data_IF_280385532828
#
_entry.id   IF_280385532828
#
_cell.length_a   1.000
_cell.length_b   1.000
_cell.length_c   1.000
_cell.angle_alpha   90.00
_cell.angle_beta   90.00
_cell.angle_gamma   90.00
#
_symmetry.space_group_name_H-M   'P 1'
#
loop_
_entity.id
_entity.type
_entity.pdbx_description
1 polymer ?
#
# COMPACT_ATOMS: atom_id res chain seq x y z
N UNK A 1 23.30 -37.76 -24.47
CA UNK A 1 24.20 -36.92 -24.23
C UNK A 1 24.13 -35.76 -25.02
N UNK A 2 23.79 -34.52 -23.91
CA UNK A 2 23.92 -33.28 -24.10
C UNK A 2 23.11 -32.52 -25.11
N UNK A 3 22.25 -32.61 -25.05
CA UNK A 3 21.16 -31.48 -25.60
C UNK A 3 20.49 -30.22 -24.94
N UNK A 4 20.03 -30.64 -23.48
CA UNK A 4 19.71 -30.02 -22.24
C UNK A 4 20.63 -28.85 -21.93
N UNK A 5 20.70 -28.00 -22.55
CA UNK A 5 21.19 -26.70 -21.66
C UNK A 5 21.21 -25.81 -22.96
N UNK A 6 20.18 -24.98 -22.96
CA UNK A 6 20.12 -23.33 -23.39
C UNK A 6 18.51 -22.85 -22.57
N UNK A 7 18.59 -23.03 -21.51
CA UNK A 7 17.48 -22.45 -20.55
C UNK A 7 18.32 -20.75 -20.86
N UNK A 8 17.74 -19.53 -21.12
CA UNK A 8 17.93 -18.56 -20.89
C UNK A 8 16.77 -17.55 -21.53
N UNK A 9 15.47 -17.60 -21.06
CA UNK A 9 15.62 -16.64 -19.42
C UNK A 9 15.20 -15.17 -20.14
N UNK A 10 14.51 -15.22 -21.08
CA UNK A 10 13.89 -13.95 -22.19
C UNK A 10 12.55 -13.75 -22.66
N UNK A 11 11.57 -14.61 -21.79
CA UNK A 11 9.78 -14.42 -21.99
C UNK A 11 9.00 -14.07 -20.99
N UNK A 12 9.85 -13.76 -19.87
CA UNK A 12 9.17 -13.46 -19.02
C UNK A 12 8.15 -12.16 -18.59
N UNK A 13 8.46 -11.10 -19.43
CA UNK A 13 7.82 -10.05 -18.92
C UNK A 13 6.01 -9.62 -19.58
N UNK A 14 5.50 -10.41 -20.18
CA UNK A 14 4.38 -10.26 -20.75
C UNK A 14 3.52 -11.44 -20.75
N UNK A 15 3.95 -12.76 -20.57
CA UNK A 15 3.05 -14.24 -19.95
C UNK A 15 1.91 -13.90 -19.60
N UNK A 16 1.85 -12.54 -18.24
CA UNK A 16 0.89 -12.80 -17.00
C UNK A 16 -0.13 -11.98 -17.72
N UNK A 17 0.21 -11.09 -18.99
CA UNK A 17 -1.25 -10.72 -19.54
C UNK A 17 -2.22 -11.52 -19.86
N UNK A 18 -1.61 -12.86 -20.22
CA UNK A 18 -2.74 -13.96 -20.82
C UNK A 18 -3.60 -14.41 -20.00
N UNK A 19 -3.86 -14.71 -18.25
CA UNK A 19 -4.04 -15.07 -16.99
C UNK A 19 -3.90 -13.82 -16.17
N UNK A 20 -5.22 -12.59 -16.37
CA UNK A 20 -5.13 -11.57 -15.05
C UNK A 20 -6.02 -11.87 -14.12
N UNK A 21 -6.83 -12.85 -14.46
CA UNK A 21 -8.19 -13.47 -13.19
C UNK A 21 -6.77 -14.55 -12.34
N UNK A 22 -6.56 -15.36 -12.98
CA UNK A 22 -5.49 -16.20 -12.09
C UNK A 22 -4.64 -15.58 -11.26
N UNK A 23 -3.99 -14.62 -11.34
CA UNK A 23 -3.23 -13.70 -10.70
C UNK A 23 -4.04 -13.06 -9.33
N UNK A 24 -5.03 -12.46 -10.09
CA UNK A 24 -5.91 -11.85 -8.68
C UNK A 24 -6.78 -12.98 -7.62
N UNK A 25 -6.72 -14.14 -8.44
CA UNK A 25 -7.33 -14.91 -7.21
C UNK A 25 -5.86 -15.78 -6.39
N UNK A 26 -4.67 -15.77 -6.66
CA UNK A 26 -3.42 -16.02 -5.86
C UNK A 26 -2.94 -14.48 -5.28
N UNK A 27 -3.53 -13.87 -5.60
CA UNK A 27 -3.16 -12.69 -4.64
C UNK A 27 -4.32 -12.41 -3.72
N UNK A 28 -5.40 -12.40 -3.61
CA UNK A 28 -6.71 -12.61 -2.74
C UNK A 28 -6.43 -13.54 -1.65
N UNK A 29 -5.95 -14.71 -2.44
CA UNK A 29 -5.48 -15.76 -1.36
C UNK A 29 -4.44 -15.74 -0.35
N UNK A 30 -3.04 -14.76 -0.94
CA UNK A 30 -2.52 -14.78 0.27
C UNK A 30 -2.72 -13.43 1.48
N UNK A 31 -3.34 -12.77 0.75
CA UNK A 31 -4.05 -11.47 1.51
C UNK A 31 -5.31 -12.32 2.49
N UNK A 32 -5.57 -12.81 1.88
CA UNK A 32 -6.76 -13.64 3.43
C UNK A 32 -5.95 -14.80 4.21
N UNK A 33 -5.06 -15.13 3.35
CA UNK A 33 -3.45 -15.90 4.50
C UNK A 33 -2.88 -15.08 5.17
N UNK A 34 -3.08 -14.01 5.48
CA UNK A 34 -2.10 -13.16 6.17
C UNK A 34 -2.68 -12.48 7.49
N UNK A 35 -4.05 -13.07 7.38
CA UNK A 35 -4.50 -13.66 8.60
C UNK A 35 -4.78 -12.65 10.04
N UNK A 36 -3.92 -11.48 10.25
CA UNK A 36 -4.48 -10.84 11.32
C UNK A 36 -4.09 -9.29 11.17
N UNK A 37 -3.72 -8.54 10.33
CA UNK A 37 -3.92 -7.25 9.94
C UNK A 37 -5.26 -7.46 9.08
N UNK A 38 -5.33 -7.92 8.41
CA UNK A 38 -6.26 -7.95 7.67
C UNK A 38 -7.98 -8.43 8.04
N UNK A 39 -7.73 -8.67 8.75
CA UNK A 39 -9.12 -8.43 10.04
C UNK A 39 -9.61 -7.03 9.72
N UNK A 40 -8.67 -6.08 10.11
CA UNK A 40 -9.04 -4.58 10.48
C UNK A 40 -9.83 -4.51 9.03
N UNK A 41 -9.97 -5.06 7.91
CA UNK A 41 -10.34 -4.84 6.82
C UNK A 41 -12.00 -4.90 6.90
N UNK A 42 -12.68 -5.52 7.60
CA UNK A 42 -14.36 -5.53 8.36
C UNK A 42 -14.16 -3.92 8.63
N UNK A 43 -13.65 -3.47 9.25
CA UNK A 43 -13.88 -1.92 9.13
C UNK A 43 -13.62 -0.62 8.86
N UNK A 44 -14.14 -1.55 6.73
CA UNK A 44 -13.85 0.04 5.67
C UNK A 44 -15.50 -0.11 5.52
N UNK A 45 -16.61 -1.58 5.47
CA UNK A 45 -17.51 -1.42 5.69
C UNK A 45 -18.29 -0.29 6.63
N UNK A 46 -18.30 -0.45 8.09
CA UNK A 46 -18.97 0.41 8.71
C UNK A 46 -18.58 1.85 8.32
N UNK A 47 -16.69 2.56 7.79
CA UNK A 47 -16.61 3.07 7.89
C UNK A 47 -17.47 4.29 6.79
N UNK A 48 -17.95 3.60 5.65
CA UNK A 48 -18.73 3.87 4.57
C UNK A 48 -19.82 4.41 5.09
N UNK A 49 -20.39 3.54 5.69
CA UNK A 49 -22.25 3.53 6.35
C UNK A 49 -21.71 4.61 6.96
N UNK A 50 -20.94 4.66 7.89
CA UNK A 50 -21.11 6.35 8.82
C UNK A 50 -21.07 7.23 8.59
N UNK A 51 -20.60 7.47 7.01
CA UNK A 51 -19.86 8.64 6.42
C UNK A 51 -21.70 9.09 5.61
N UNK A 52 -22.29 8.53 5.79
CA UNK A 52 -23.48 8.86 4.87
C UNK A 52 -24.98 8.78 5.74
N UNK A 53 -24.75 8.76 7.24
CA UNK A 53 -25.92 8.44 8.41
C UNK A 53 -25.16 9.94 9.22
N UNK A 54 -24.80 10.92 8.74
CA UNK A 54 -24.15 12.03 9.97
C UNK A 54 -23.64 11.57 11.27
N UNK A 55 -22.87 10.53 11.15
CA UNK A 55 -22.47 10.03 12.42
C UNK A 55 -21.45 10.59 13.33
N UNK A 56 -20.69 9.92 14.24
CA UNK A 56 -19.84 10.82 15.21
C UNK A 56 -18.59 10.77 14.39
N UNK A 57 -17.69 12.12 14.16
CA UNK A 57 -16.84 12.13 13.16
C UNK A 57 -15.91 11.51 13.70
N UNK A 58 -15.60 11.11 15.38
CA UNK A 58 -14.29 10.54 16.06
C UNK A 58 -14.55 9.36 15.36
N UNK A 59 -15.51 8.53 16.01
CA UNK A 59 -15.83 7.29 15.18
C UNK A 59 -15.62 6.87 13.66
N UNK A 60 -16.18 7.98 13.00
CA UNK A 60 -15.87 7.82 11.69
C UNK A 60 -13.92 7.76 11.15
N UNK A 61 -13.27 8.72 11.92
CA UNK A 61 -12.30 9.12 11.75
C UNK A 61 -11.25 7.63 12.58
N UNK A 62 -11.76 7.10 13.72
CA UNK A 62 -11.48 5.71 13.89
C UNK A 62 -11.38 4.35 13.23
N UNK A 63 -12.76 4.44 12.53
CA UNK A 63 -12.99 3.12 11.40
C UNK A 63 -12.28 3.17 10.09
N UNK A 64 -12.10 4.77 9.63
CA UNK A 64 -11.21 5.26 8.40
C UNK A 64 -9.78 4.61 8.86
N UNK A 65 -8.97 5.03 9.88
CA UNK A 65 -7.83 4.83 10.45
C UNK A 65 -7.61 3.34 10.71
N UNK A 66 -8.35 2.34 10.96
CA UNK A 66 -8.46 0.91 11.29
C UNK A 66 -7.98 0.69 9.70
N UNK A 67 -9.44 1.01 9.10
CA UNK A 67 -9.18 0.15 7.75
C UNK A 67 -8.39 0.43 6.73
N UNK A 68 -7.30 1.77 6.70
CA UNK A 68 -6.43 1.91 6.02
C UNK A 68 -4.82 1.16 6.30
N UNK A 69 -4.50 0.97 7.64
CA UNK A 69 -3.89 -0.20 7.88
C UNK A 69 -3.42 -1.47 7.09
N UNK A 70 -4.64 -2.59 6.68
CA UNK A 70 -4.68 -3.63 6.07
C UNK A 70 -4.73 -2.84 4.05
N UNK A 71 -5.00 -2.19 4.18
CA UNK A 71 -5.30 -1.50 2.83
C UNK A 71 -3.46 -1.35 2.05
N UNK A 72 -2.77 -0.47 3.16
CA UNK A 72 -1.38 0.28 2.87
C UNK A 72 -0.90 -1.01 2.73
N UNK A 73 -0.95 -2.64 3.60
CA UNK A 73 -0.03 -3.54 3.10
C UNK A 73 -0.29 -4.34 2.24
N UNK A 74 -1.85 -4.27 1.53
CA UNK A 74 -2.25 -4.89 0.25
C UNK A 74 -1.36 -4.07 -0.87
N UNK A 75 -1.41 -2.63 -0.80
CA UNK A 75 -0.92 -1.86 -1.75
C UNK A 75 0.76 -2.25 -1.84
N UNK A 76 1.61 -2.57 -0.49
CA UNK A 76 2.44 -2.97 -0.90
C UNK A 76 2.84 -4.14 -1.34
N UNK A 77 2.18 -5.50 -0.93
CA UNK A 77 2.13 -6.45 -2.00
C UNK A 77 1.96 -6.37 -3.48
N UNK A 78 1.07 -5.68 -3.57
CA UNK A 78 1.03 -5.17 -4.62
C UNK A 78 1.91 -4.55 -5.84
N UNK A 79 2.79 -3.50 -5.17
CA UNK A 79 3.70 -2.91 -5.65
C UNK A 79 5.45 -3.64 -5.46
N UNK A 80 5.12 -4.73 -4.73
CA UNK A 80 6.22 -5.63 -4.69
C UNK A 80 6.06 -6.41 -5.52
N UNK A 81 5.03 -7.12 -6.09
CA UNK A 81 4.89 -8.50 -7.41
C UNK A 81 4.80 -6.99 -8.80
N UNK A 82 4.62 -5.92 -8.52
CA UNK A 82 4.33 -4.84 -9.92
C UNK A 82 6.52 -4.56 -10.00
N UNK A 83 6.80 -4.54 -8.90
CA UNK A 83 8.46 -4.26 -9.11
C UNK A 83 9.08 -5.69 -9.87
N UNK A 84 8.45 -6.70 -9.29
CA UNK A 84 9.48 -8.20 -9.80
C UNK A 84 8.91 -8.22 -11.18
N UNK A 85 7.99 -7.64 -11.98
CA UNK A 85 7.32 -6.98 -13.50
C UNK A 85 8.05 -6.73 -13.95
N UNK A 86 8.20 -5.25 -13.46
CA UNK A 86 9.11 -3.93 -14.13
C UNK A 86 10.65 -4.11 -14.44
N UNK A 87 11.21 -4.95 -13.41
CA UNK A 87 12.41 -4.94 -13.32
C UNK A 87 13.14 -4.14 -11.98
N UNK A 88 14.08 -4.59 -11.77
CA UNK A 88 15.23 -3.98 -10.49
C UNK A 88 15.47 -2.60 -10.73
N UNK A 89 15.81 -2.06 -11.74
CA UNK A 89 15.82 -0.83 -12.15
C UNK A 89 15.08 0.37 -11.11
N UNK A 90 13.81 -0.32 -11.12
CA UNK A 90 12.80 0.66 -10.64
C UNK A 90 12.47 0.31 -8.78
N UNK A 91 12.83 -0.94 -8.26
CA UNK A 91 12.72 -1.56 -6.75
C UNK A 91 13.04 -0.74 -5.54
N UNK A 92 13.79 0.06 -6.13
CA UNK A 92 14.47 1.13 -5.01
C UNK A 92 13.62 2.35 -4.66
N UNK A 93 12.60 2.81 -5.79
CA UNK A 93 11.70 3.59 -6.05
C UNK A 93 10.44 3.28 -5.25
N UNK A 94 9.96 2.29 -5.87
CA UNK A 94 8.77 1.46 -5.55
C UNK A 94 8.87 1.12 -3.82
N UNK A 95 9.96 0.85 -3.55
CA UNK A 95 9.98 0.62 -1.88
C UNK A 95 10.07 1.89 -1.00
N UNK A 96 10.79 2.64 -1.53
CA UNK A 96 10.47 3.80 -0.60
C UNK A 96 9.24 4.61 -0.87
N UNK A 97 8.58 4.15 -2.13
CA UNK A 97 7.04 5.13 -2.17
C UNK A 97 6.27 4.04 -1.37
N UNK A 98 5.90 2.82 -1.53
CA UNK A 98 5.47 1.73 -0.86
C UNK A 98 5.10 2.03 0.77
N UNK A 99 6.62 2.70 1.26
CA UNK A 99 6.74 2.48 2.74
C UNK A 99 6.04 3.90 3.19
N UNK A 100 5.95 4.87 2.04
CA UNK A 100 5.57 6.62 2.80
C UNK A 100 4.25 6.55 1.72
N UNK A 101 3.68 5.59 0.94
CA UNK A 101 2.64 5.99 -0.01
C UNK A 101 1.11 6.50 0.85
N UNK A 102 0.76 6.28 2.19
CA UNK A 102 -0.09 6.88 2.70
C UNK A 102 -0.30 8.02 2.75
N UNK A 103 1.18 8.51 3.24
CA UNK A 103 1.78 9.81 3.78
C UNK A 103 1.43 10.74 2.78
N UNK A 104 2.47 9.98 1.62
CA UNK A 104 1.93 11.04 0.51
C UNK A 104 0.76 11.31 -0.13
N UNK A 105 0.21 10.58 -0.57
CA UNK A 105 -1.27 10.22 -0.61
C UNK A 105 -2.32 11.05 0.18
N UNK A 106 -2.32 11.79 1.31
CA UNK A 106 -2.66 12.57 2.28
C UNK A 106 -2.57 13.75 1.95
N UNK A 107 -0.75 14.29 1.91
CA UNK A 107 -0.37 15.27 1.62
C UNK A 107 -0.77 15.61 -0.06
N UNK A 108 -0.91 14.93 -1.13
CA UNK A 108 -1.21 15.21 -2.47
C UNK A 108 -2.78 15.75 -2.69
N UNK A 109 -3.31 15.28 -1.73
CA UNK A 109 -4.72 15.23 -1.80
C UNK A 109 -5.48 16.68 -0.65
N UNK A 110 -4.46 16.63 0.38
CA UNK A 110 -4.51 17.73 1.24
C UNK A 110 -3.84 19.05 0.21
N UNK A 111 -2.62 18.92 -0.20
CA UNK A 111 -2.46 19.64 -1.27
C UNK A 111 -3.39 20.71 -2.50
N UNK A 112 -4.20 19.44 -2.92
CA UNK A 112 -5.29 19.56 -4.46
C UNK A 112 -5.74 20.64 -4.05
N UNK A 113 -6.54 20.09 -2.38
CA UNK A 113 -7.40 20.78 -1.73
C UNK A 113 -7.07 22.60 -1.34
N UNK A 114 -5.74 22.70 -1.77
CA UNK A 114 -5.21 23.98 -0.98
C UNK A 114 -4.94 24.28 0.55
N UNK A 115 -4.69 22.85 0.73
CA UNK A 115 -4.91 22.73 2.71
C UNK A 115 -3.22 23.23 3.31
N UNK A 116 -2.70 24.04 2.59
CA UNK A 116 -1.25 24.28 3.03
C UNK A 116 -1.00 23.61 4.41
N UNK A 117 -1.53 24.02 5.39
CA UNK A 117 -1.67 23.73 6.86
C UNK A 117 -1.44 22.74 7.07
N UNK A 118 -2.64 21.33 6.90
CA UNK A 118 -2.09 19.68 7.08
C UNK A 118 -0.78 19.46 6.24
N UNK A 119 -0.26 20.12 5.07
CA UNK A 119 0.72 19.24 4.86
C UNK A 119 2.15 19.92 5.73
N UNK A 120 1.91 21.00 5.69
CA UNK A 120 3.25 21.39 6.57
C UNK A 120 3.35 20.97 8.05
N UNK A 121 2.11 21.04 8.44
CA UNK A 121 2.29 20.07 10.10
C UNK A 121 2.27 18.49 9.43
N UNK A 122 2.50 17.78 8.75
CA UNK A 122 2.80 16.59 8.59
C UNK A 122 4.38 16.76 8.23
N UNK A 123 4.74 17.32 7.00
CA UNK A 123 6.13 17.66 7.25
C UNK A 123 6.64 17.97 8.43
N UNK A 124 6.66 18.80 9.56
CA UNK A 124 7.12 18.87 10.80
C UNK A 124 6.80 17.60 11.56
N UNK A 125 5.65 17.02 11.73
CA UNK A 125 5.44 15.60 12.30
C UNK A 125 6.41 14.96 11.91
N UNK A 126 6.91 14.64 10.70
CA UNK A 126 7.61 13.85 10.14
C UNK A 126 9.17 13.42 10.82
N UNK A 127 9.32 14.84 10.18
CA UNK A 127 10.90 15.51 10.77
C UNK A 127 10.80 14.84 12.74
N UNK A 128 10.02 15.78 13.42
CA UNK A 128 9.92 15.45 15.14
C UNK A 128 9.79 14.22 15.35
N UNK A 129 9.08 13.55 14.92
CA UNK A 129 9.19 11.68 14.66
C UNK A 129 10.38 11.38 14.60
N UNK A 130 11.28 11.07 13.30
CA UNK A 130 12.26 11.36 13.27
C UNK A 130 13.20 11.42 14.16
N UNK A 131 13.69 12.57 14.50
CA UNK A 131 14.20 13.01 15.80
C UNK A 131 13.95 12.12 17.24
N UNK A 132 12.78 12.34 17.46
CA UNK A 132 12.46 11.81 19.10
C UNK A 132 12.59 10.37 19.03
N UNK A 133 12.51 9.45 17.73
CA UNK A 133 12.59 7.85 18.02
C UNK A 133 13.87 7.68 18.00
N UNK A 134 15.16 8.24 17.00
CA UNK A 134 16.50 8.53 17.20
C UNK A 134 17.45 8.33 18.54
N UNK A 135 16.50 9.42 19.33
CA UNK A 135 16.47 9.80 20.63
C UNK A 135 15.84 8.85 21.93
N UNK A 136 15.18 7.81 21.20
CA UNK A 136 14.38 7.05 22.39
C UNK A 136 15.20 5.55 22.02
N UNK A 137 15.88 5.70 21.01
CA UNK A 137 16.87 4.28 21.79
C UNK A 137 17.92 4.65 21.50
#
# INVERSE_FOLDING_TARGET
NKDDVITSEEDAPISFLKHPIIWIENMISVIVRTGRVNLLLVFFIPAVLMKHYDSNKVLLTIFNFLAIVPLSNLMTTGLDDLTARIGPAYASVLHALSGNFVELFIECYALADKRYAIVRSAILGAILCSITFVSAS
#
